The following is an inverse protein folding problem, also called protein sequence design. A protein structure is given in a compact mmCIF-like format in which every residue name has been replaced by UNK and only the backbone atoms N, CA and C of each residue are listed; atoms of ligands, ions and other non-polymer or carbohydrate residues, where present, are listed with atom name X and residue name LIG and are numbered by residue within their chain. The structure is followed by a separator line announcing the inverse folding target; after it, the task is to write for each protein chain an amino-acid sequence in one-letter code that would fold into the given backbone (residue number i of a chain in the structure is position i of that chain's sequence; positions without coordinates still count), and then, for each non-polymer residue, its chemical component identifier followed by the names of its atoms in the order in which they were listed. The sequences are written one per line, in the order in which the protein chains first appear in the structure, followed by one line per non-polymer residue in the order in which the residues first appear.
data_IF_999278639324
#
_entry.id   IF_999278639324
#
_cell.length_a   1.000
_cell.length_b   1.000
_cell.length_c   1.000
_cell.angle_alpha   90.00
_cell.angle_beta   90.00
_cell.angle_gamma   90.00
#
_symmetry.space_group_name_H-M   'P 1'
#
loop_
_entity.id
_entity.type
_entity.pdbx_description
1 polymer ?
#
# COMPACT_ATOMS: atom_id res chain seq x y z
N UNK A 1 -11.11 -0.54 8.75
CA UNK A 1 -11.57 -0.61 6.89
C UNK A 1 -12.06 -2.51 6.51
N UNK A 2 -13.26 -2.50 6.13
CA UNK A 2 -13.80 -3.67 5.52
C UNK A 2 -13.40 -4.03 3.66
N UNK A 3 -12.68 -5.07 4.21
CA UNK A 3 -11.77 -6.06 3.20
C UNK A 3 -12.45 -6.56 2.32
N UNK A 4 -13.82 -7.01 2.22
CA UNK A 4 -14.88 -7.67 1.34
C UNK A 4 -15.39 -6.47 0.71
N UNK A 5 -15.80 -5.21 1.25
CA UNK A 5 -16.53 -4.24 0.67
C UNK A 5 -14.97 -3.40 -0.42
N UNK A 6 -14.25 -3.52 0.09
CA UNK A 6 -13.10 -3.09 -0.37
C UNK A 6 -12.92 -3.51 -1.82
N UNK A 7 -12.75 -5.25 -2.00
CA UNK A 7 -12.13 -6.33 -2.83
C UNK A 7 -13.51 -5.96 -3.83
N UNK A 8 -14.93 -5.87 -3.49
CA UNK A 8 -16.20 -5.77 -4.12
C UNK A 8 -16.26 -4.44 -5.69
N UNK A 9 -15.51 -3.16 -4.69
CA UNK A 9 -15.21 -2.23 -5.52
C UNK A 9 -14.50 -1.94 -6.09
N UNK A 10 -12.97 -3.44 -6.20
CA UNK A 10 -12.20 -3.46 -7.09
C UNK A 10 -12.89 -3.86 -8.10
N UNK A 11 -13.60 -4.79 -7.99
CA UNK A 11 -14.05 -6.12 -8.80
C UNK A 11 -14.93 -5.04 -9.83
N UNK A 12 -15.77 -3.85 -9.10
CA UNK A 12 -17.05 -3.14 -10.03
C UNK A 12 -16.43 -2.36 -10.84
N UNK A 13 -15.43 -1.15 -10.25
CA UNK A 13 -14.45 -0.21 -11.18
C UNK A 13 -13.62 -1.40 -12.61
N UNK A 14 -13.06 -2.65 -11.98
CA UNK A 14 -12.47 -3.07 -13.25
C UNK A 14 -13.63 -3.35 -14.15
N UNK A 15 -14.42 -4.38 -13.70
CA UNK A 15 -15.28 -4.79 -14.87
C UNK A 15 -16.29 -3.90 -15.31
N UNK A 16 -16.24 -2.35 -15.34
CA UNK A 16 -16.87 -1.09 -15.69
C UNK A 16 -15.99 -0.34 -16.40
N UNK A 17 -14.83 -0.45 -16.30
CA UNK A 17 -13.61 -0.05 -17.09
C UNK A 17 -13.63 -1.34 -18.40
N UNK A 18 -14.07 -2.06 -18.14
CA UNK A 18 -13.82 -3.34 -19.85
C UNK A 18 -12.39 -3.94 -19.30
N UNK A 19 -11.87 -4.11 -17.90
CA UNK A 19 -10.59 -4.91 -17.65
C UNK A 19 -11.44 -6.21 -17.76
N UNK A 20 -10.55 -7.32 -18.10
CA UNK A 20 -10.99 -8.60 -18.18
C UNK A 20 -9.98 -9.75 -17.51
N UNK A 21 -10.24 -10.72 -17.42
CA UNK A 21 -9.38 -12.10 -16.81
C UNK A 21 -9.11 -11.83 -15.33
N UNK A 22 -10.10 -11.27 -14.72
CA UNK A 22 -9.83 -10.80 -13.17
C UNK A 22 -10.30 -12.08 -12.52
N UNK A 23 -9.27 -12.15 -11.76
CA UNK A 23 -8.69 -13.15 -10.79
C UNK A 23 -8.75 -12.55 -9.15
N UNK A 24 -9.10 -13.28 -8.16
CA UNK A 24 -8.58 -13.09 -6.86
C UNK A 24 -7.97 -13.53 -6.23
N UNK A 25 -7.50 -13.63 -5.29
CA UNK A 25 -6.67 -14.73 -4.97
C UNK A 25 -6.16 -14.73 -3.16
N UNK A 26 -6.70 -15.89 -2.95
CA UNK A 26 -6.30 -15.97 -0.88
C UNK A 26 -5.43 -15.40 -0.80
N UNK A 27 -5.46 -14.81 0.55
CA UNK A 27 -4.04 -14.47 0.69
C UNK A 27 -2.60 -15.25 1.12
N UNK A 28 -1.70 -14.68 1.16
CA UNK A 28 -0.30 -15.27 1.55
C UNK A 28 0.93 -14.56 1.92
N UNK A 29 1.10 -15.39 3.35
CA UNK A 29 2.20 -14.81 4.28
C UNK A 29 3.55 -14.85 3.17
N UNK A 30 4.42 -14.43 3.69
CA UNK A 30 6.05 -14.17 3.29
C UNK A 30 6.59 -13.67 4.09
N UNK A 31 7.81 -14.03 3.52
CA UNK A 31 9.24 -13.51 4.68
C UNK A 31 10.21 -13.15 3.94
N UNK A 32 10.15 -12.03 3.81
CA UNK A 32 11.20 -11.25 3.16
C UNK A 32 12.77 -10.78 3.81
N UNK A 33 13.92 -11.04 3.35
CA UNK A 33 15.09 -10.48 4.02
C UNK A 33 15.86 -9.41 3.18
N UNK A 34 15.76 -8.68 4.49
CA UNK A 34 16.60 -7.69 3.94
C UNK A 34 17.47 -6.66 5.43
N UNK A 35 18.70 -6.46 5.01
CA UNK A 35 19.72 -6.57 5.53
C UNK A 35 19.79 -7.58 6.98
N UNK A 36 20.31 -8.52 6.64
CA UNK A 36 20.25 -9.37 7.58
C UNK A 36 19.30 -9.85 8.65
N UNK A 37 17.78 -9.28 8.10
CA UNK A 37 16.84 -9.59 9.28
C UNK A 37 15.50 -9.79 8.56
N UNK A 38 15.03 -11.08 8.93
CA UNK A 38 13.86 -11.73 7.86
C UNK A 38 12.93 -10.79 8.67
N UNK A 39 11.75 -10.14 8.10
CA UNK A 39 10.32 -9.34 8.10
C UNK A 39 9.50 -10.55 7.63
N UNK A 40 8.71 -10.76 8.23
CA UNK A 40 7.34 -11.19 8.15
C UNK A 40 6.33 -10.46 7.56
N UNK A 41 5.48 -10.54 6.36
CA UNK A 41 4.78 -9.70 6.12
C UNK A 41 3.42 -11.18 5.99
N UNK A 42 2.16 -10.44 6.81
CA UNK A 42 1.43 -11.63 6.46
C UNK A 42 0.17 -11.00 6.01
N UNK A 43 -0.58 -12.00 5.54
CA UNK A 43 -1.96 -12.10 4.47
C UNK A 43 -1.59 -10.99 3.04
N UNK A 44 -0.72 -11.32 2.25
CA UNK A 44 -0.57 -10.21 1.43
C UNK A 44 -1.71 -10.96 0.34
N UNK A 45 -2.65 -9.66 -0.34
CA UNK A 45 -3.47 -10.25 -1.29
C UNK A 45 -3.05 -9.97 -2.73
N UNK A 46 -3.37 -10.82 -3.53
CA UNK A 46 -3.31 -10.80 -4.99
C UNK A 46 -4.41 -10.41 -5.92
N UNK A 47 -4.67 -9.75 -6.73
CA UNK A 47 -5.66 -9.21 -7.78
C UNK A 47 -4.72 -9.97 -9.14
N UNK A 48 -5.09 -10.29 -9.79
CA UNK A 48 -4.82 -10.59 -12.09
C UNK A 48 -5.63 -9.73 -12.34
N UNK A 49 -5.98 -9.56 -13.53
CA UNK A 49 -6.42 -9.06 -14.61
C UNK A 49 -5.58 -8.20 -15.25
N UNK A 50 -6.22 -8.56 -16.88
CA UNK A 50 -5.49 -8.22 -18.26
C UNK A 50 -6.90 -6.46 -18.42
N UNK A 51 -5.59 -5.54 -18.72
CA UNK A 51 -6.08 -4.25 -18.67
C UNK A 51 -6.82 -3.80 -20.04
N UNK A 52 -7.32 -2.84 -20.07
CA UNK A 52 -7.37 -2.02 -21.15
C UNK A 52 -6.58 -2.11 -22.48
N UNK A 53 -5.72 -1.62 -22.16
CA UNK A 53 -4.51 -1.52 -23.07
C UNK A 53 -3.70 -2.52 -23.02
N UNK A 54 -4.38 -4.13 -22.86
CA UNK A 54 -3.84 -5.42 -23.38
C UNK A 54 -2.91 -5.69 -22.43
N UNK A 55 -2.24 -5.23 -20.93
CA UNK A 55 -1.65 -5.61 -19.95
C UNK A 55 -2.30 -6.45 -19.10
N UNK A 56 -1.35 -7.12 -18.66
CA UNK A 56 -1.71 -8.40 -17.09
C UNK A 56 -1.42 -7.03 -16.62
N UNK A 57 -1.65 -7.24 -15.14
CA UNK A 57 -1.36 -6.43 -13.80
C UNK A 57 -1.84 -7.37 -13.14
N UNK A 58 -0.42 -7.44 -12.22
CA UNK A 58 -0.36 -8.35 -10.97
C UNK A 58 -0.63 -7.34 -9.80
N UNK A 59 -1.60 -6.97 -8.83
CA UNK A 59 -1.41 -6.15 -7.79
C UNK A 59 -1.77 -6.79 -6.54
N UNK A 60 -0.64 -6.55 -5.55
CA UNK A 60 -0.54 -7.64 -4.59
C UNK A 60 -0.84 -6.09 -3.31
N UNK A 61 -1.61 -6.46 -2.43
CA UNK A 61 -1.98 -5.51 -1.32
C UNK A 61 -1.92 -6.13 -0.01
N UNK A 62 -1.37 -5.18 0.98
CA UNK A 62 -1.09 -5.81 2.10
C UNK A 62 -1.89 -4.56 3.10
N UNK A 63 -2.67 -5.13 3.55
CA UNK A 63 -3.32 -4.37 4.77
C UNK A 63 -2.17 -4.09 6.00
N UNK A 64 -2.16 -2.70 6.49
CA UNK A 64 -1.63 -2.22 7.74
C UNK A 64 -2.04 -1.75 8.87
N UNK A 65 -2.15 -3.35 9.41
CA UNK A 65 -3.23 -3.09 10.85
C UNK A 65 -2.70 -2.40 12.21
N UNK A 66 -1.13 -1.85 11.97
CA UNK A 66 -0.11 -1.41 12.88
C UNK A 66 -1.04 0.15 13.33
N UNK A 67 -1.13 0.33 14.18
CA UNK A 67 -1.12 1.88 14.73
C UNK A 67 -0.13 2.61 14.85
N UNK A 68 0.12 2.90 13.59
CA UNK A 68 1.32 3.78 13.74
C UNK A 68 0.78 4.96 12.82
N UNK A 69 1.16 6.38 12.77
CA UNK A 69 1.61 7.59 12.32
C UNK A 69 2.29 7.36 11.33
N UNK A 70 2.52 7.75 9.80
CA UNK A 70 3.83 7.33 8.98
C UNK A 70 4.15 8.72 8.48
N UNK A 71 5.38 9.44 8.46
CA UNK A 71 5.66 9.80 7.83
C UNK A 71 6.64 9.53 6.62
N UNK A 72 5.80 8.77 5.32
CA UNK A 72 6.53 7.50 4.68
C UNK A 72 6.80 8.62 3.10
N UNK A 73 7.70 8.31 2.19
CA UNK A 73 7.59 8.92 1.04
C UNK A 73 7.75 7.91 0.00
N UNK A 74 6.65 7.97 -1.10
CA UNK A 74 6.86 7.37 -2.45
C UNK A 74 8.67 6.87 -2.71
N UNK A 75 9.04 7.99 -2.83
CA UNK A 75 10.75 7.80 -3.40
C UNK A 75 11.80 8.14 -2.65
N UNK A 76 11.81 7.72 -1.13
CA UNK A 76 12.73 7.82 -0.74
C UNK A 76 12.57 6.29 0.59
N UNK A 77 13.56 5.60 0.71
CA UNK A 77 13.96 4.48 2.02
C UNK A 77 13.34 5.21 3.00
N UNK A 78 13.43 6.10 3.49
CA UNK A 78 12.94 6.84 4.81
C UNK A 78 11.52 7.29 5.47
N UNK A 79 10.89 5.59 5.57
CA UNK A 79 10.03 6.01 6.30
C UNK A 79 9.99 6.57 7.91
N UNK A 80 9.27 7.72 8.20
CA UNK A 80 9.56 7.76 9.89
C UNK A 80 8.16 7.36 10.18
N UNK A 81 8.04 7.27 11.96
CA UNK A 81 6.76 6.78 12.24
C UNK A 81 6.41 7.47 13.56
N UNK A 82 5.46 7.55 13.89
CA UNK A 82 4.93 7.76 15.26
C UNK A 82 4.10 6.60 16.05
N UNK A 83 4.36 6.26 16.73
CA UNK A 83 3.53 4.78 17.45
C UNK A 83 2.41 4.91 18.24
N UNK A 84 0.90 4.54 17.77
CA UNK A 84 -0.23 5.43 18.38
C UNK A 84 -1.20 4.17 19.45
N UNK A 85 -0.05 3.21 19.17
CA UNK A 85 -0.85 1.82 19.70
C UNK A 85 -1.44 2.16 21.17
N UNK A 86 -1.03 3.06 21.81
CA UNK A 86 -1.65 3.25 23.23
C UNK A 86 -2.24 5.01 23.68
N UNK A 87 -2.89 5.28 22.31
CA UNK A 87 -3.36 6.66 22.35
C UNK A 87 -4.85 6.71 22.58
N UNK A 88 -5.63 7.71 22.98
CA UNK A 88 -7.07 7.91 22.25
C UNK A 88 -7.48 8.41 21.18
N UNK A 89 -8.60 8.39 20.62
CA UNK A 89 -9.00 8.56 19.59
C UNK A 89 -8.69 9.90 19.43
N UNK A 90 -9.00 10.90 20.53
CA UNK A 90 -8.97 12.19 20.31
C UNK A 90 -7.25 12.79 20.54
N UNK A 91 -6.19 12.27 21.03
CA UNK A 91 -5.04 12.19 21.02
C UNK A 91 -4.48 11.82 19.80
N UNK A 92 -4.79 10.63 19.02
CA UNK A 92 -4.86 10.40 17.91
C UNK A 92 -4.73 11.27 16.87
N UNK A 93 -6.22 12.04 17.13
CA UNK A 93 -6.91 13.51 16.36
C UNK A 93 -5.51 14.49 16.27
N UNK A 94 -5.39 14.86 17.16
CA UNK A 94 -4.20 16.01 17.85
C UNK A 94 -3.13 15.83 17.36
N UNK A 95 -2.68 14.81 17.41
CA UNK A 95 -1.48 14.24 16.75
C UNK A 95 -1.26 14.18 15.04
N UNK A 96 -2.17 13.73 14.19
CA UNK A 96 -2.73 14.04 13.05
C UNK A 96 -2.75 14.97 12.76
N UNK A 97 -3.67 16.21 13.58
CA UNK A 97 -3.45 17.78 12.79
C UNK A 97 -2.32 18.39 13.14
N UNK A 98 -1.48 18.12 13.79
CA UNK A 98 -0.73 18.85 14.85
C UNK A 98 0.73 18.56 13.28
N UNK A 99 1.08 17.05 13.32
CA UNK A 99 2.28 16.83 12.27
C UNK A 99 1.70 16.82 10.35
N UNK A 100 0.29 16.77 10.21
CA UNK A 100 -0.35 17.20 8.85
C UNK A 100 -0.08 18.76 8.67
N UNK A 101 -0.16 19.73 10.00
CA UNK A 101 0.29 21.30 9.46
C UNK A 101 1.83 21.59 9.46
N UNK A 102 2.71 20.88 9.75
CA UNK A 102 4.18 21.20 9.96
C UNK A 102 5.02 20.10 9.52
N UNK A 103 5.67 20.68 9.23
CA UNK A 103 7.51 19.60 8.64
C UNK A 103 8.06 19.07 9.28
N UNK A 104 7.85 19.25 10.60
CA UNK A 104 8.29 18.58 11.97
C UNK A 104 8.39 17.23 11.74
N UNK A 105 10.25 16.95 12.41
CA UNK A 105 10.37 15.39 12.68
C UNK A 105 10.65 15.15 14.36
N UNK A 106 9.99 15.98 14.80
CA UNK A 106 10.53 15.91 16.28
C UNK A 106 9.38 14.78 17.26
N UNK A 107 10.07 13.61 17.24
CA UNK A 107 9.43 12.59 17.86
C UNK A 107 9.40 11.28 17.38
N UNK A 108 9.47 11.53 15.86
CA UNK A 108 8.85 10.43 15.21
C UNK A 108 10.67 9.82 14.66
N UNK A 109 10.19 8.75 14.72
CA UNK A 109 11.16 7.02 14.59
C UNK A 109 11.80 7.12 13.73
N UNK A 110 12.78 6.51 13.08
CA UNK A 110 12.79 5.87 11.88
C UNK A 110 12.98 5.22 11.80
N UNK A 111 11.75 4.01 10.57
CA UNK A 111 11.89 2.98 10.28
C UNK A 111 12.99 2.79 8.97
N UNK A 112 13.49 1.40 9.11
CA UNK A 112 14.19 1.48 8.28
C UNK A 112 13.54 1.13 7.04
N UNK A 113 14.26 0.62 5.70
CA UNK A 113 13.79 0.82 4.28
C UNK A 113 12.38 0.24 4.38
N UNK A 114 12.14 1.04 3.07
CA UNK A 114 11.08 0.23 2.24
C UNK A 114 11.02 -1.00 1.61
N UNK A 115 10.34 -2.07 1.66
CA UNK A 115 10.55 -3.44 0.91
C UNK A 115 9.94 -3.09 -0.56
N UNK A 116 10.83 -2.40 -1.19
CA UNK A 116 10.14 -2.12 -2.55
C UNK A 116 10.62 -3.48 -3.24
N UNK A 117 9.45 -3.94 -3.73
CA UNK A 117 9.89 -5.04 -5.04
C UNK A 117 10.10 -6.83 -4.06
N UNK A 118 10.62 -6.50 -2.74
CA UNK A 118 11.18 -7.30 -1.92
C UNK A 118 9.72 -8.52 -1.88
N UNK A 119 8.69 -8.33 -1.53
CA UNK A 119 7.91 -9.06 -1.54
C UNK A 119 7.19 -9.79 -2.61
N UNK A 120 6.82 -9.72 -3.80
CA UNK A 120 6.54 -9.55 -5.14
C UNK A 120 7.88 -10.55 -5.41
N UNK A 121 9.04 -10.62 -5.33
CA UNK A 121 10.07 -11.77 -6.02
C UNK A 121 9.94 -12.76 -5.01
N UNK A 122 9.15 -12.91 -3.75
CA UNK A 122 8.97 -14.28 -2.71
C UNK A 122 7.84 -14.82 -3.60
N UNK A 123 6.91 -14.03 -4.22
CA UNK A 123 5.78 -14.53 -4.69
C UNK A 123 5.74 -14.86 -5.90
N UNK A 124 6.27 -14.41 -6.75
CA UNK A 124 6.25 -15.11 -8.42
C UNK A 124 7.81 -15.04 -8.79
N UNK A 125 7.08 -15.71 -10.03
CA UNK A 125 8.15 -15.32 -10.95
C UNK A 125 7.72 -14.37 -11.95
N UNK A 126 9.02 -13.10 -12.00
CA UNK A 126 8.40 -12.47 -13.14
C UNK A 126 8.37 -12.96 -14.30
N UNK A 127 7.45 -12.04 -15.03
CA UNK A 127 7.39 -12.69 -16.50
C UNK A 127 7.56 -10.76 -17.31
N UNK A 128 8.31 -10.46 -18.37
CA UNK A 128 8.85 -9.20 -18.90
C UNK A 128 7.77 -8.65 -19.50
N UNK A 129 6.55 -9.16 -19.83
CA UNK A 129 5.22 -8.25 -20.26
C UNK A 129 4.57 -8.04 -19.05
N UNK A 130 4.44 -8.67 -17.91
CA UNK A 130 3.14 -8.36 -17.09
C UNK A 130 3.62 -7.59 -15.99
N UNK A 131 3.11 -6.20 -15.40
CA UNK A 131 3.20 -5.72 -14.29
C UNK A 131 2.69 -5.61 -12.56
N UNK A 132 3.82 -6.30 -12.16
CA UNK A 132 3.44 -6.62 -10.65
C UNK A 132 3.90 -5.14 -9.72
N UNK A 133 2.76 -4.81 -9.04
CA UNK A 133 2.65 -3.40 -8.49
C UNK A 133 1.96 -4.13 -6.83
N UNK A 134 3.17 -3.94 -5.94
CA UNK A 134 2.96 -3.64 -4.12
C UNK A 134 2.70 -3.04 -4.25
N UNK A 135 1.81 -2.89 -2.95
CA UNK A 135 1.17 -1.76 -2.35
C UNK A 135 0.34 -1.94 -0.77
N UNK A 136 0.80 -1.32 -0.27
CA UNK A 136 0.39 -1.33 1.45
C UNK A 136 -0.89 -0.16 1.60
N UNK A 137 -2.15 -0.80 2.40
CA UNK A 137 -3.21 0.36 2.52
C UNK A 137 -3.02 0.44 3.85
N UNK A 138 -2.60 1.68 4.48
CA UNK A 138 -2.57 2.35 5.62
C UNK A 138 -3.46 1.99 6.77
N UNK A 139 -3.72 1.80 8.12
CA UNK A 139 -4.62 1.77 9.08
C UNK A 139 -5.30 3.64 9.19
N UNK A 140 -4.08 4.58 9.15
CA UNK A 140 -3.87 5.90 9.65
C UNK A 140 -3.22 6.54 8.40
N UNK A 141 -3.83 8.10 8.10
CA UNK A 141 -3.80 8.95 6.70
C UNK A 141 -2.09 9.13 7.19
N UNK A 142 -1.07 8.84 6.06
CA UNK A 142 0.51 9.47 6.45
C UNK A 142 0.08 11.09 6.11
N UNK A 143 1.08 11.73 6.74
CA UNK A 143 1.54 12.78 7.09
C UNK A 143 2.01 13.67 5.70
N UNK A 144 2.90 12.71 5.11
CA UNK A 144 3.02 13.31 3.70
C UNK A 144 2.38 13.11 2.68
N UNK A 145 2.01 14.31 2.10
CA UNK A 145 1.63 13.67 0.29
C UNK A 145 2.20 12.33 -0.44
N UNK A 146 1.48 12.07 -1.36
CA UNK A 146 1.97 10.39 -1.30
C UNK A 146 2.18 11.25 -3.20
N UNK A 147 3.16 9.84 -4.06
CA UNK A 147 3.21 10.87 -5.06
C UNK A 147 2.10 9.62 -6.03
N UNK A 148 1.85 10.71 -6.90
CA UNK A 148 0.44 10.16 -8.25
C UNK A 148 0.83 8.96 -9.03
N UNK A 149 2.13 8.61 -9.56
CA UNK A 149 2.87 8.47 -10.45
C UNK A 149 3.24 6.77 -10.44
N UNK A 150 2.48 5.70 -11.67
CA UNK A 150 3.02 4.62 -11.87
C UNK A 150 4.03 3.36 -10.85
N UNK A 151 5.76 4.24 -11.15
CA UNK A 151 6.65 3.68 -10.56
C UNK A 151 6.91 4.29 -8.90
N UNK A 152 6.03 5.24 -8.04
CA UNK A 152 6.18 5.24 -6.86
C UNK A 152 5.52 4.70 -5.78
N UNK A 153 4.25 3.91 -6.36
CA UNK A 153 3.27 3.74 -5.35
C UNK A 153 3.03 2.43 -4.40
N UNK A 154 3.64 2.78 -2.85
CA UNK A 154 3.73 2.01 -1.55
C UNK A 154 2.78 2.09 -0.85
N UNK A 155 2.43 3.43 -0.61
CA UNK A 155 1.74 3.95 0.22
C UNK A 155 0.27 4.97 0.63
N UNK A 156 -1.00 3.97 0.50
CA UNK A 156 -2.48 4.69 0.54
C UNK A 156 -3.07 5.41 1.84
N UNK A 157 -3.19 6.01 1.81
CA UNK A 157 -3.51 6.81 3.09
C UNK A 157 -4.91 6.32 3.65
N UNK A 158 -5.85 6.24 2.04
CA UNK A 158 -7.30 6.32 2.36
C UNK A 158 -7.68 5.40 1.41
N UNK A 159 -8.69 4.55 1.22
CA UNK A 159 -9.75 3.64 0.03
C UNK A 159 -10.20 5.15 -1.47
N UNK A 160 -10.06 6.21 -0.42
CA UNK A 160 -10.26 6.96 -1.65
C UNK A 160 -9.19 7.60 -2.69
N UNK A 161 -8.36 7.41 -1.66
CA UNK A 161 -7.02 7.80 -2.76
C UNK A 161 -6.62 6.68 -3.93
N UNK A 162 -6.62 5.46 -3.26
CA UNK A 162 -6.24 4.39 -4.07
C UNK A 162 -7.61 4.18 -5.34
N UNK A 163 -8.65 4.69 -4.72
CA UNK A 163 -9.97 4.41 -5.84
C UNK A 163 -10.04 5.29 -7.02
N UNK A 164 -9.47 6.62 -6.76
CA UNK A 164 -9.74 7.81 -7.69
C UNK A 164 -8.50 8.55 -8.09
N UNK A 165 -7.35 7.87 -7.49
CA UNK A 165 -5.88 8.38 -8.10
C UNK A 165 -5.29 7.47 -8.63
N UNK A 166 -5.35 6.15 -7.76
CA UNK A 166 -3.95 5.05 -8.08
C UNK A 166 -4.99 4.14 -9.56
N UNK A 167 -5.98 3.64 -9.02
CA UNK A 167 -6.24 2.31 -9.45
C UNK A 167 -7.02 3.11 -10.96
N UNK A 168 -7.30 3.95 -11.16
CA UNK A 168 -7.59 4.61 -12.86
C UNK A 168 -6.19 4.30 -13.74
N UNK A 169 -5.05 4.71 -13.07
CA UNK A 169 -3.64 4.50 -13.79
C UNK A 169 -3.36 3.02 -14.24
N UNK A 170 -4.41 2.55 -13.86
CA UNK A 170 -3.80 0.75 -13.92
C UNK A 170 -4.94 0.62 -14.79
N UNK A 171 -6.05 0.91 -15.36
CA UNK A 171 -7.32 0.38 -16.17
C UNK A 171 -6.89 0.28 -17.55
#
# INVERSE_FOLDING_TARGET
MNKNVFFKKINEILTKSGCTQIEFYEPKDVTVEHQFKQIKLESIFKIHYLNTNYKFINLYIKFNEIDFLYKASNQKDLTLYLDLTNKTIEEKQVLLDSYSQRDSQLGLTKLKPSLQFGPILFLEKFKDNEFHIYIEILKNKNILDQSNTKLDFLYFDTDFEFFNNFLPILL
#
